data_IF_992953016338
#
_entry.id   IF_992953016338
#
_cell.length_a   1.000
_cell.length_b   1.000
_cell.length_c   1.000
_cell.angle_alpha   90.00
_cell.angle_beta   90.00
_cell.angle_gamma   90.00
#
_symmetry.space_group_name_H-M   'P 1'
#
loop_
_entity.id
_entity.type
_entity.pdbx_description
1 polymer ?
#
# COMPACT_ATOMS: atom_id res chain seq x y z
N UNK A 1 -3.04 -14.60 -29.23
CA UNK A 1 -3.28 -14.63 -29.27
C UNK A 1 -3.31 -14.77 -28.93
N UNK A 2 -3.56 -14.00 -28.92
CA UNK A 2 -3.96 -14.29 -28.09
C UNK A 2 -4.16 -13.82 -27.79
N UNK A 3 -4.74 -13.94 -28.33
CA UNK A 3 -4.51 -13.44 -27.47
C UNK A 3 -4.68 -13.04 -27.08
N UNK A 4 -4.76 -12.93 -26.82
CA UNK A 4 -4.33 -12.57 -26.56
C UNK A 4 -4.48 -11.88 -26.70
N UNK A 5 -4.77 -11.68 -26.00
CA UNK A 5 -4.77 -11.50 -25.44
C UNK A 5 -5.35 -10.69 -25.00
N UNK A 6 -5.62 -10.67 -24.98
CA UNK A 6 -5.51 -10.36 -24.90
C UNK A 6 -5.47 -10.11 -24.00
N UNK A 7 -5.73 -9.85 -24.12
CA UNK A 7 -5.37 -10.25 -23.18
C UNK A 7 -5.57 -9.11 -22.65
N UNK A 8 -5.49 -9.63 -22.58
CA UNK A 8 -5.08 -9.53 -22.04
C UNK A 8 -4.79 -9.14 -21.20
N UNK A 9 -4.01 -8.88 -21.09
CA UNK A 9 -3.80 -8.65 -20.24
C UNK A 9 -3.99 -9.17 -19.45
N UNK A 10 -4.29 -8.82 -19.29
CA UNK A 10 -4.41 -8.68 -18.44
C UNK A 10 -4.17 -9.77 -17.24
N UNK A 11 -3.93 -10.15 -17.91
CA UNK A 11 -3.60 -11.29 -17.23
C UNK A 11 -3.20 -11.30 -16.22
N UNK A 12 -3.25 -11.43 -14.74
CA UNK A 12 -2.23 -11.44 -13.72
C UNK A 12 -2.51 -13.30 -13.13
N UNK A 13 -1.76 -13.74 -13.30
CA UNK A 13 -2.15 -15.15 -13.58
C UNK A 13 -0.96 -15.91 -12.62
N UNK A 14 0.06 -15.00 -12.19
CA UNK A 14 1.33 -15.93 -11.77
C UNK A 14 1.06 -15.30 -10.12
N UNK A 15 2.13 -15.90 -9.31
CA UNK A 15 2.26 -15.57 -7.72
C UNK A 15 2.39 -14.48 -7.98
N UNK A 16 1.79 -13.48 -6.80
CA UNK A 16 2.41 -12.42 -6.77
C UNK A 16 2.79 -11.81 -5.42
N UNK A 17 4.02 -11.51 -5.22
CA UNK A 17 5.07 -10.95 -4.40
C UNK A 17 4.63 -9.59 -3.57
N UNK A 18 3.74 -9.38 -2.80
CA UNK A 18 3.84 -8.30 -2.28
C UNK A 18 4.78 -8.00 -0.81
N UNK A 19 5.45 -7.04 -0.79
CA UNK A 19 6.73 -6.95 0.06
C UNK A 19 6.04 -5.86 1.26
N UNK A 20 6.05 -5.77 2.38
CA UNK A 20 5.33 -4.84 3.42
C UNK A 20 6.48 -3.79 3.28
N UNK A 21 5.29 -2.64 3.20
CA UNK A 21 5.77 -1.40 2.77
C UNK A 21 6.27 -0.56 3.67
N UNK A 22 5.71 -0.59 5.22
CA UNK A 22 6.12 -0.96 6.54
C UNK A 22 7.00 -1.84 7.67
N UNK A 23 7.75 -1.39 8.29
CA UNK A 23 8.09 -2.13 9.68
C UNK A 23 7.21 -2.25 10.59
N UNK A 24 6.82 -3.13 10.49
CA UNK A 24 6.01 -3.46 11.78
C UNK A 24 5.01 -4.77 12.20
N UNK A 25 4.33 -4.97 12.63
CA UNK A 25 3.00 -5.75 12.81
C UNK A 25 1.83 -6.19 11.97
N UNK A 26 1.77 -7.49 11.15
CA UNK A 26 0.48 -7.55 10.40
C UNK A 26 -0.71 -7.31 11.11
N UNK A 27 -1.66 -7.13 10.38
CA UNK A 27 -3.24 -6.71 10.91
C UNK A 27 -4.02 -6.69 9.81
N UNK A 28 -5.26 -8.11 9.97
CA UNK A 28 -5.70 -8.53 9.32
C UNK A 28 -6.68 -7.28 9.07
N UNK A 29 -7.37 -7.54 7.54
CA UNK A 29 -8.43 -6.36 7.71
C UNK A 29 -9.10 -5.54 8.35
N UNK A 30 -10.11 -6.66 8.30
CA UNK A 30 -10.97 -6.63 9.31
C UNK A 30 -10.85 -6.53 10.95
N UNK A 31 -9.59 -6.21 10.76
CA UNK A 31 -9.40 -5.91 12.10
C UNK A 31 -8.84 -4.13 12.51
N UNK A 32 -8.82 -3.89 11.10
CA UNK A 32 -8.13 -2.13 11.09
C UNK A 32 -9.68 -1.71 11.89
N UNK A 33 -9.42 -0.52 12.75
CA UNK A 33 -10.52 0.17 13.34
C UNK A 33 -10.73 1.43 12.63
N UNK A 34 -11.49 0.81 11.26
CA UNK A 34 -11.82 2.09 10.46
C UNK A 34 -12.82 1.33 9.30
N UNK A 35 -14.05 1.12 9.97
CA UNK A 35 -14.82 0.45 8.98
C UNK A 35 -15.42 0.48 7.22
N UNK A 36 -14.80 1.83 7.02
CA UNK A 36 -14.13 1.40 5.61
C UNK A 36 -13.08 0.84 4.84
N UNK A 37 -12.25 0.22 6.03
CA UNK A 37 -11.14 -0.47 5.40
C UNK A 37 -11.41 -2.19 5.50
N UNK A 38 -12.08 -1.97 6.79
CA UNK A 38 -12.42 -3.08 7.78
C UNK A 38 -13.79 -3.63 7.03
N UNK A 39 -14.40 -3.33 6.23
CA UNK A 39 -16.01 -3.61 5.26
C UNK A 39 -15.08 -3.75 4.07
N UNK A 40 -13.83 -4.01 3.55
CA UNK A 40 -12.94 -3.87 2.42
C UNK A 40 -14.23 -2.91 1.56
N UNK A 41 -14.36 -1.59 1.53
CA UNK A 41 -15.28 -0.64 1.19
C UNK A 41 -14.35 -0.27 0.07
N UNK A 42 -12.62 -0.51 0.29
CA UNK A 42 -11.85 0.20 -1.00
C UNK A 42 -11.05 -0.67 -1.59
N UNK A 43 -11.41 -1.95 -1.30
CA UNK A 43 -10.86 -3.20 -1.31
C UNK A 43 -10.21 -4.36 -0.52
N UNK A 44 -9.81 -5.07 -0.71
CA UNK A 44 -8.98 -5.92 -0.08
C UNK A 44 -7.70 -5.46 0.17
N UNK A 45 -7.09 -6.56 1.57
CA UNK A 45 -5.80 -5.57 1.82
C UNK A 45 -5.31 -5.98 3.12
N UNK A 46 -4.24 -5.51 3.52
CA UNK A 46 -4.13 -6.20 5.44
C UNK A 46 -3.88 -4.65 5.77
N UNK A 47 -2.90 -4.22 7.23
CA UNK A 47 -2.69 -3.24 7.41
C UNK A 47 -1.47 -3.87 8.33
N UNK A 48 -1.04 -2.52 8.85
CA UNK A 48 0.58 -3.17 9.49
C UNK A 48 0.58 -1.74 10.62
N UNK A 49 0.76 -2.33 11.93
CA UNK A 49 0.96 -1.21 12.82
C UNK A 49 2.56 -1.20 12.90
N UNK A 50 2.74 0.40 12.72
CA UNK A 50 4.26 0.58 12.39
C UNK A 50 4.75 0.53 13.72
N UNK A 51 6.19 0.11 13.14
CA UNK A 51 7.09 0.93 14.47
C UNK A 51 8.33 1.44 14.02
N UNK A 52 8.14 2.37 12.59
CA UNK A 52 9.22 2.78 12.43
C UNK A 52 8.53 4.02 11.54
N UNK A 53 8.80 4.98 10.96
CA UNK A 53 8.15 6.02 10.47
C UNK A 53 8.69 5.89 8.60
N UNK A 54 8.71 4.73 8.37
CA UNK A 54 9.08 4.68 7.05
C UNK A 54 8.13 4.16 5.68
N UNK A 55 7.39 4.37 4.76
CA UNK A 55 7.14 3.50 3.82
C UNK A 55 7.87 3.33 2.49
N UNK A 56 8.38 2.50 2.40
CA UNK A 56 9.04 1.88 1.16
C UNK A 56 7.99 1.00 0.17
N UNK A 57 8.34 0.83 -1.13
CA UNK A 57 7.56 0.30 -2.34
C UNK A 57 7.78 -1.04 -1.96
N UNK A 58 6.20 -1.57 -1.83
CA UNK A 58 6.37 -3.04 -2.05
C UNK A 58 6.05 -3.74 -2.97
N UNK A 59 6.22 -3.39 -4.19
CA UNK A 59 5.85 -3.51 -5.42
C UNK A 59 6.91 -2.71 -6.59
N UNK A 60 7.06 -3.71 -7.44
CA UNK A 60 7.81 -2.88 -8.58
C UNK A 60 6.64 -2.28 -9.56
N UNK A 61 6.95 -0.83 -9.79
CA UNK A 61 5.98 -0.44 -10.91
C UNK A 61 6.15 1.24 -10.71
N UNK A 62 5.25 1.64 -10.71
CA UNK A 62 5.21 3.17 -10.70
C UNK A 62 4.21 3.63 -9.82
N UNK A 63 4.36 5.09 -9.62
CA UNK A 63 3.77 5.98 -8.58
C UNK A 63 2.70 6.60 -9.49
N UNK A 64 1.49 6.05 -8.65
CA UNK A 64 -0.03 6.20 -9.65
C UNK A 64 -0.43 7.93 -9.24
N UNK A 65 -0.15 8.54 -7.68
CA UNK A 65 -0.99 9.47 -7.41
C UNK A 65 -0.32 9.19 -6.25
N UNK A 66 0.03 10.74 -5.11
CA UNK A 66 0.45 11.15 -4.22
C UNK A 66 -0.60 12.13 -3.53
N UNK A 67 -1.57 12.02 -2.90
CA UNK A 67 -2.53 12.50 -1.76
C UNK A 67 -1.69 14.14 -1.23
N UNK A 68 -2.89 14.87 -1.80
CA UNK A 68 -1.65 16.29 -1.45
C UNK A 68 -1.80 16.25 0.03
N UNK A 69 -2.14 15.49 1.16
CA UNK A 69 -2.31 15.53 2.43
C UNK A 69 -0.89 14.52 2.56
N UNK A 70 -0.31 13.94 1.83
CA UNK A 70 0.41 13.45 2.16
C UNK A 70 0.63 12.08 2.91
N UNK A 71 -0.91 11.73 3.13
CA UNK A 71 -0.63 10.43 4.28
C UNK A 71 -0.87 9.31 3.19
N UNK A 72 -0.88 9.22 1.84
CA UNK A 72 -1.72 7.86 1.14
C UNK A 72 -0.60 8.16 -0.34
N UNK A 73 -0.11 6.78 -0.36
CA UNK A 73 0.61 6.91 -2.04
C UNK A 73 -0.24 5.80 -3.30
N UNK A 74 -0.55 5.82 -3.98
CA UNK A 74 -1.64 4.93 -5.10
C UNK A 74 0.09 4.63 -6.38
N UNK A 75 0.34 3.08 -6.18
CA UNK A 75 1.19 2.77 -7.01
C UNK A 75 0.42 1.70 -7.94
N UNK A 76 1.15 1.57 -9.58
CA UNK A 76 0.95 0.62 -10.10
C UNK A 76 1.76 -0.45 -10.63
N UNK A 77 1.73 -1.44 -10.45
CA UNK A 77 2.60 -3.00 -10.74
C UNK A 77 2.74 -2.54 -12.40
N UNK A 78 3.70 -3.26 -13.01
CA UNK A 78 3.76 -3.23 -14.48
C UNK A 78 2.46 -4.40 -14.72
N UNK A 79 2.53 -5.50 -13.76
CA UNK A 79 1.37 -6.53 -13.86
C UNK A 79 -0.72 -6.14 -13.90
N UNK A 80 -0.06 -4.73 -13.66
CA UNK A 80 -1.60 -4.03 -13.54
C UNK A 80 -2.51 -4.04 -12.50
N UNK A 81 -1.95 -4.28 -11.20
CA UNK A 81 -1.88 -4.43 -9.91
C UNK A 81 -1.79 -3.02 -9.57
N UNK A 82 -3.36 -2.78 -8.82
CA UNK A 82 -3.26 -1.66 -8.00
C UNK A 82 -3.49 -1.45 -6.41
N UNK A 83 -2.30 -0.65 -6.24
CA UNK A 83 -2.22 -0.79 -4.59
C UNK A 83 -2.72 0.94 -4.02
N UNK A 84 -3.54 1.04 -3.11
CA UNK A 84 -3.43 2.51 -1.97
C UNK A 84 -2.44 1.68 -0.47
N UNK A 85 -1.20 2.49 -0.43
CA UNK A 85 -0.47 2.47 1.09
C UNK A 85 -1.10 3.92 1.80
N UNK A 86 -2.04 3.77 2.88
CA UNK A 86 -2.61 4.51 3.28
C UNK A 86 -2.04 4.47 4.66
N UNK A 87 -1.27 5.66 5.21
CA UNK A 87 -0.61 5.77 6.36
C UNK A 87 -1.47 6.03 7.52
N UNK A 88 -1.79 5.70 8.22
CA UNK A 88 -2.73 5.37 9.57
C UNK A 88 -4.11 6.10 9.37
N UNK A 89 -4.63 6.12 10.34
CA UNK A 89 -6.55 6.79 9.94
C UNK A 89 -6.76 7.30 10.67
N UNK A 90 -7.41 8.72 9.67
CA UNK A 90 -7.96 9.74 9.84
C UNK A 90 -6.71 10.78 9.76
N UNK A 91 -5.80 10.54 9.05
CA UNK A 91 -4.62 11.01 8.70
C UNK A 91 -4.60 12.23 8.10
N UNK A 92 -5.84 12.44 7.32
CA UNK A 92 -5.86 13.55 5.98
C UNK A 92 -6.20 14.40 7.26
N UNK A 93 -6.82 14.49 8.14
CA UNK A 93 -6.96 15.58 8.61
C UNK A 93 -5.81 16.14 9.62
N UNK A 94 -4.75 15.91 9.26
CA UNK A 94 -3.31 16.17 9.64
C UNK A 94 -2.86 17.26 8.46
N UNK A 95 -3.23 17.45 7.32
CA UNK A 95 -2.97 17.87 6.62
C UNK A 95 -1.46 18.13 6.06
N UNK A 96 -1.25 16.86 5.83
CA UNK A 96 0.01 16.92 5.37
C UNK A 96 1.42 16.91 6.07
N UNK A 97 0.53 17.13 7.66
CA UNK A 97 1.73 17.89 8.41
C UNK A 97 2.61 16.25 9.12
N UNK A 98 3.67 15.82 9.58
CA UNK A 98 3.89 15.26 10.02
C UNK A 98 4.75 14.11 8.63
N UNK A 99 4.38 14.31 7.44
CA UNK A 99 4.82 13.59 6.20
C UNK A 99 5.96 14.34 5.40
N UNK A 100 6.60 13.33 5.03
CA UNK A 100 8.06 13.42 4.05
C UNK A 100 7.51 13.14 2.51
N UNK A 101 7.09 13.43 1.55
CA UNK A 101 7.19 12.89 0.43
C UNK A 101 8.21 12.57 -0.46
N UNK A 102 8.79 11.69 -0.85
CA UNK A 102 10.40 11.72 -1.39
C UNK A 102 9.88 10.99 -3.23
N UNK A 103 8.44 11.09 -3.37
CA UNK A 103 8.71 10.25 -4.95
C UNK A 103 7.16 11.58 -5.77
N UNK A 104 7.34 11.18 -6.93
CA UNK A 104 6.16 12.36 -7.34
C UNK A 104 5.33 11.21 -8.38
N UNK A 105 4.29 11.55 -8.52
CA UNK A 105 3.46 10.99 -9.24
C UNK A 105 4.22 10.76 -11.01
N UNK A 106 4.63 9.34 -11.26
CA UNK A 106 4.88 9.29 -12.45
C UNK A 106 6.24 8.36 -12.19
N UNK A 107 6.89 8.59 -11.27
CA UNK A 107 8.06 8.07 -10.78
C UNK A 107 8.06 6.28 -11.05
N UNK A 108 8.97 5.92 -11.48
CA UNK A 108 9.51 4.31 -11.55
C UNK A 108 9.89 3.96 -10.14
N UNK A 109 9.75 3.02 -9.62
CA UNK A 109 10.16 2.42 -8.41
C UNK A 109 10.27 1.19 -8.20
N UNK A 110 10.88 0.37 -7.45
CA UNK A 110 11.79 -0.59 -7.19
C UNK A 110 11.35 -1.15 -5.82
N UNK A 111 10.84 -2.43 -5.48
CA UNK A 111 10.75 -2.91 -3.95
C UNK A 111 11.69 -2.35 -3.36
N UNK A 112 11.65 -1.86 -2.20
CA UNK A 112 12.35 -1.34 -1.09
C UNK A 112 12.56 0.76 -1.32
N UNK A 113 12.42 1.15 -2.30
CA UNK A 113 12.95 2.45 -2.67
C UNK A 113 11.63 3.42 -1.88
N UNK A 114 12.18 4.51 -1.19
CA UNK A 114 11.62 4.75 0.14
C UNK A 114 10.41 5.61 -0.97
N UNK A 115 9.29 5.75 0.11
CA UNK A 115 7.62 6.56 -0.69
C UNK A 115 7.90 7.88 0.14
N UNK A 116 7.23 7.89 1.85
CA UNK A 116 7.04 8.58 2.25
C UNK A 116 7.63 8.46 3.75
N UNK A 117 8.57 9.24 4.24
CA UNK A 117 8.61 9.22 5.59
C UNK A 117 7.82 10.29 6.67
N UNK A 118 7.42 9.31 7.70
CA UNK A 118 6.45 10.18 8.52
C UNK A 118 6.87 10.27 10.05
N UNK A 119 6.50 11.41 10.43
CA UNK A 119 6.74 10.86 12.05
C UNK A 119 5.78 10.43 13.00
N UNK A 120 6.32 8.94 13.50
CA UNK A 120 5.32 8.53 14.30
C UNK A 120 4.82 8.42 15.22
N UNK A 121 5.86 9.49 16.04
CA UNK A 121 4.61 9.68 17.26
C UNK A 121 3.71 10.93 16.84
N UNK A 122 4.23 11.96 16.17
CA UNK A 122 3.42 13.26 16.19
C UNK A 122 2.10 12.31 15.84
N UNK A 123 1.44 11.26 14.47
CA UNK A 123 0.96 10.66 14.30
C UNK A 123 0.18 9.86 15.11
N UNK A 124 1.04 9.07 16.25
CA UNK A 124 0.51 8.63 16.94
C UNK A 124 -0.49 9.78 18.27
N UNK A 125 -0.22 10.89 18.10
CA UNK A 125 -0.81 11.69 19.08
C UNK A 125 -1.62 12.37 18.09
N UNK A 126 -1.57 12.61 17.12
CA UNK A 126 -2.40 13.16 16.74
C UNK A 126 -3.54 12.72 15.73
N UNK A 127 -3.59 11.33 16.00
CA UNK A 127 -4.49 10.88 14.66
C UNK A 127 -5.20 10.05 15.33
N UNK A 128 -6.35 9.36 14.58
CA UNK A 128 -7.12 8.22 15.53
C UNK A 128 -6.39 7.41 15.47
N UNK A 129 -5.13 6.44 14.40
CA UNK A 129 -4.84 5.54 15.52
C UNK A 129 -3.10 5.72 13.97
N UNK A 130 -2.18 4.63 14.57
CA UNK A 130 -0.98 4.51 13.00
C UNK A 130 -1.32 3.57 12.46
N UNK A 131 -2.08 2.85 12.82
CA UNK A 131 -2.10 1.66 11.99
C UNK A 131 -2.61 1.83 10.53
N UNK A 132 -1.97 1.00 9.41
CA UNK A 132 -1.37 1.52 7.74
C UNK A 132 -2.39 0.78 7.00
N UNK A 133 -3.42 0.97 6.50
CA UNK A 133 -4.11 0.08 5.58
C UNK A 133 -3.23 -0.18 3.79
N UNK A 134 -2.70 -1.14 3.41
CA UNK A 134 -2.44 -1.47 2.36
C UNK A 134 -3.50 -2.35 1.68
N UNK A 135 -4.09 -1.54 0.42
CA UNK A 135 -4.95 -2.20 0.24
C UNK A 135 -5.00 -2.32 -1.69
N UNK A 136 -5.39 -3.21 -1.85
CA UNK A 136 -5.82 -3.55 -3.28
C UNK A 136 -7.03 -3.15 -4.09
N UNK A 137 -6.79 -1.88 -4.76
CA UNK A 137 -7.96 -1.30 -4.90
C UNK A 137 -8.24 -1.78 -6.04
N UNK A 138 -8.05 -2.64 -7.44
CA UNK A 138 -8.57 -3.33 -7.96
C UNK A 138 -8.87 -4.59 -7.72
N UNK A 139 -9.35 -4.89 -6.74
CA UNK A 139 -9.32 -6.28 -5.81
C UNK A 139 -10.83 -7.08 -6.40
N UNK A 140 -11.85 -6.13 -6.96
CA UNK A 140 -12.63 -6.52 -7.27
C UNK A 140 -12.69 -7.06 -8.82
N UNK A 141 -11.78 -6.53 -9.79
CA UNK A 141 -11.19 -7.31 -11.01
C UNK A 141 -10.33 -8.24 -10.87
N UNK A 142 -10.05 -8.58 -10.10
CA UNK A 142 -8.73 -9.94 -9.87
C UNK A 142 -8.80 -10.44 -8.59
N UNK A 143 -10.43 -10.50 -8.27
CA UNK A 143 -10.79 -11.36 -7.61
C UNK A 143 -10.05 -13.07 -7.03
N UNK A 144 -9.58 -13.56 -8.13
CA UNK A 144 -9.26 -14.91 -8.16
C UNK A 144 -7.92 -14.43 -7.62
N UNK A 145 -6.90 -13.05 -7.83
CA UNK A 145 -5.57 -12.91 -7.59
C UNK A 145 -5.17 -12.93 -6.46
N UNK A 146 -6.51 -13.13 -5.17
CA UNK A 146 -6.17 -12.87 -4.05
C UNK A 146 -5.45 -13.88 -3.84
N UNK A 147 -5.75 -14.87 -3.86
CA UNK A 147 -4.97 -16.32 -3.48
C UNK A 147 -3.38 -16.55 -4.14
N UNK A 148 -3.56 -15.61 -4.59
CA UNK A 148 -1.89 -15.87 -5.50
C UNK A 148 -1.39 -14.55 -4.56
N UNK A 149 -1.47 -13.84 -3.85
CA UNK A 149 -0.79 -13.01 -3.12
C UNK A 149 -0.05 -13.44 -2.39
N UNK A 150 1.39 -13.02 -1.98
CA UNK A 150 2.09 -13.42 -1.10
C UNK A 150 2.68 -12.03 -0.46
N UNK A 151 2.72 -12.03 0.93
CA UNK A 151 2.93 -11.06 1.88
C UNK A 151 4.40 -11.19 2.05
N UNK A 152 5.45 -10.35 1.47
CA UNK A 152 6.89 -11.05 2.65
C UNK A 152 7.34 -9.74 3.04
N UNK A 153 7.97 -10.01 3.95
CA UNK A 153 8.64 -8.43 5.17
C UNK A 153 9.90 -8.34 3.63
N UNK A 154 9.91 -7.31 4.15
CA UNK A 154 10.98 -6.34 2.95
C UNK A 154 12.78 -6.91 3.55
N UNK A 155 13.63 -7.25 2.64
CA UNK A 155 14.87 -7.88 3.06
C UNK A 155 15.19 -6.74 4.31
N UNK A 156 15.43 -5.50 4.18
CA UNK A 156 15.39 -4.68 5.12
C UNK A 156 15.04 -4.88 6.48
N UNK A 157 13.78 -5.30 6.83
CA UNK A 157 13.46 -5.60 7.71
C UNK A 157 14.08 -6.67 8.94
N UNK A 158 15.21 -7.42 7.68
CA UNK A 158 16.14 -8.34 8.59
C UNK A 158 17.18 -8.20 8.74
N UNK A 159 17.09 -6.47 9.13
CA UNK A 159 18.38 -6.13 9.67
C UNK A 159 18.31 -5.56 11.15
#
# INVERSE_FOLDING_TARGET
>A
MFKKLFGKGKEINKDIKIYAPLTGEYVKIEDIPDPVFAQKMMGEGFGINPTEGEVVAPIEGKVDNVFPTKHAVGLKADNGLELLVHIGLDTVQLDGEGFEVLVESGDTVKVGDPLIRFDLEYIKNNAKSVISPIIITNSDQTESILSLIHISEPTRLGM
#
